data_IF_877738171245
#
_entry.id   IF_877738171245
#
_cell.length_a   1.000
_cell.length_b   1.000
_cell.length_c   1.000
_cell.angle_alpha   90.00
_cell.angle_beta   90.00
_cell.angle_gamma   90.00
#
_symmetry.space_group_name_H-M   'P 1'
#
loop_
_entity.id
_entity.type
_entity.pdbx_description
1 polymer ?
#
# COMPACT_ATOMS: atom_id res chain seq x y z
N UNK A 1 -8.03 -9.00 -12.56
CA UNK A 1 -6.66 -8.99 -12.46
C UNK A 1 -6.94 -9.06 -10.81
N UNK A 2 -5.67 -9.82 -10.26
CA UNK A 2 -5.34 -9.59 -8.72
C UNK A 2 -4.74 -8.25 -8.82
N UNK A 3 -5.29 -7.71 -7.53
CA UNK A 3 -4.61 -6.03 -7.05
C UNK A 3 -3.00 -6.14 -6.92
N UNK A 4 -2.48 -5.72 -6.50
CA UNK A 4 -1.07 -5.37 -6.77
C UNK A 4 -0.59 -4.16 -6.02
N UNK A 5 0.24 -4.34 -5.02
CA UNK A 5 0.74 -3.14 -4.52
C UNK A 5 2.50 -3.02 -4.60
N UNK A 6 2.78 -1.94 -5.54
CA UNK A 6 4.23 -1.68 -5.64
C UNK A 6 5.04 -0.48 -4.33
N UNK A 7 5.17 -0.55 -3.84
CA UNK A 7 6.24 0.08 -2.59
C UNK A 7 7.54 0.58 -2.86
N UNK A 8 8.15 1.60 -2.81
CA UNK A 8 8.77 2.14 -2.58
C UNK A 8 9.69 3.28 -1.88
N UNK A 9 11.30 2.84 -1.32
CA UNK A 9 11.43 3.69 -0.22
C UNK A 9 11.57 5.13 -0.66
N UNK A 10 11.54 5.03 -1.79
CA UNK A 10 12.08 6.75 -2.50
C UNK A 10 10.78 7.35 -3.37
N UNK A 11 10.99 8.62 -3.49
CA UNK A 11 9.69 9.61 -4.59
C UNK A 11 10.02 8.74 -5.84
N UNK A 12 9.13 8.84 -6.54
CA UNK A 12 9.48 8.53 -8.12
C UNK A 12 9.55 7.18 -8.37
N UNK A 13 9.07 6.46 -7.64
CA UNK A 13 8.88 4.84 -7.91
C UNK A 13 10.68 4.22 -7.87
N UNK A 14 11.66 5.02 -7.20
CA UNK A 14 13.00 4.77 -7.26
C UNK A 14 13.15 4.31 -5.54
N UNK A 15 14.82 3.46 -5.78
CA UNK A 15 15.58 2.93 -4.95
C UNK A 15 15.13 1.43 -4.53
N UNK A 16 14.80 0.95 -2.97
CA UNK A 16 14.44 -0.47 -2.84
C UNK A 16 12.98 -0.42 -3.02
N UNK A 17 12.84 -1.65 -3.71
CA UNK A 17 10.95 -2.09 -3.83
C UNK A 17 10.64 -3.12 -2.95
N UNK A 18 9.43 -3.18 -2.53
CA UNK A 18 8.54 -4.30 -2.38
C UNK A 18 7.46 -4.62 -3.26
N UNK A 19 7.03 -5.86 -3.44
CA UNK A 19 6.08 -5.98 -3.88
C UNK A 19 4.90 -6.53 -3.23
N UNK A 20 4.27 -6.34 -2.77
CA UNK A 20 2.72 -6.61 -1.99
C UNK A 20 2.04 -7.82 -3.10
N UNK A 21 1.08 -8.85 -2.99
CA UNK A 21 0.50 -9.59 -3.74
C UNK A 21 -0.64 -10.42 -2.59
N UNK A 22 -1.12 -10.02 -1.69
CA UNK A 22 -1.51 -10.47 -0.41
C UNK A 22 -1.70 -9.59 0.97
N UNK A 23 -2.44 -9.21 1.90
CA UNK A 23 -2.52 -8.24 2.45
C UNK A 23 -1.73 -8.92 3.70
N UNK A 24 -1.00 -8.01 4.54
CA UNK A 24 0.22 -8.64 5.21
C UNK A 24 -0.11 -7.66 6.42
N UNK A 25 -0.31 -8.43 7.67
CA UNK A 25 -0.55 -7.86 8.79
C UNK A 25 0.44 -7.05 9.60
N UNK A 26 2.20 -7.35 9.31
CA UNK A 26 3.21 -6.45 9.80
C UNK A 26 4.07 -6.71 8.63
N UNK A 27 4.24 -5.92 8.46
CA UNK A 27 5.34 -5.25 7.11
C UNK A 27 6.60 -5.42 7.46
N UNK A 28 6.55 -5.67 8.88
CA UNK A 28 8.09 -5.27 9.76
C UNK A 28 8.63 -3.68 9.15
N UNK A 29 9.96 -3.44 9.77
CA UNK A 29 10.78 -2.40 9.31
C UNK A 29 11.47 -2.04 8.10
N UNK A 30 10.84 -2.70 6.80
CA UNK A 30 11.08 -2.66 5.55
C UNK A 30 10.49 -2.14 4.72
N UNK A 31 8.96 -1.49 5.12
CA UNK A 31 8.34 -0.38 4.74
C UNK A 31 8.04 0.76 5.56
N UNK A 32 9.16 0.92 6.73
CA UNK A 32 8.99 2.47 7.75
C UNK A 32 9.58 3.23 6.64
N UNK A 33 9.85 3.26 5.34
CA UNK A 33 10.94 3.48 4.26
C UNK A 33 9.90 4.41 3.23
N UNK A 34 8.54 3.65 2.72
CA UNK A 34 7.58 3.86 1.76
C UNK A 34 7.39 5.75 1.60
N UNK A 35 7.82 5.94 0.37
CA UNK A 35 7.59 7.25 -0.01
C UNK A 35 7.14 7.37 -1.13
N UNK A 36 7.08 6.37 -2.42
CA UNK A 36 6.06 6.32 -3.18
C UNK A 36 5.71 5.01 -3.38
N UNK A 37 4.06 4.98 -4.08
CA UNK A 37 3.41 3.66 -4.48
C UNK A 37 2.46 3.34 -5.65
N UNK A 38 2.41 2.07 -5.91
CA UNK A 38 2.04 1.98 -7.44
C UNK A 38 0.91 1.38 -7.43
N UNK A 39 -0.14 1.08 -7.35
CA UNK A 39 -1.38 0.35 -6.96
C UNK A 39 -2.15 -0.68 -8.47
N UNK A 40 -2.28 -1.74 -9.01
CA UNK A 40 -2.39 -1.96 -9.89
C UNK A 40 -3.20 -3.42 -9.87
N UNK A 41 -4.14 -3.46 -10.93
CA UNK A 41 -5.56 -4.76 -10.77
C UNK A 41 -6.57 -3.97 -10.71
N UNK A 42 -8.04 -4.59 -10.43
CA UNK A 42 -8.93 -3.91 -10.33
C UNK A 42 -9.69 -3.62 -8.98
N UNK A 43 -8.56 -4.29 -7.83
CA UNK A 43 -8.85 -3.82 -6.28
C UNK A 43 -8.15 -2.32 -5.71
N UNK A 44 -8.11 -2.31 -4.70
CA UNK A 44 -7.61 -1.13 -3.53
C UNK A 44 -6.76 -1.52 -3.05
N UNK A 45 -6.01 -1.07 -2.10
CA UNK A 45 -4.87 -1.44 -1.18
C UNK A 45 -5.45 -0.10 -0.11
N UNK A 46 -5.61 -0.58 1.29
CA UNK A 46 -5.81 0.23 2.86
C UNK A 46 -4.27 -0.01 3.41
N UNK A 47 -3.68 1.11 4.02
CA UNK A 47 -2.11 1.29 4.75
C UNK A 47 -2.75 1.62 5.76
N UNK A 48 -2.20 0.91 6.52
CA UNK A 48 -2.57 1.41 8.16
C UNK A 48 -0.69 1.75 8.43
N UNK A 49 -0.88 2.48 9.49
CA UNK A 49 0.42 2.96 10.27
C UNK A 49 0.48 2.05 11.56
N UNK A 50 -0.02 1.34 12.11
CA UNK A 50 0.31 0.42 12.94
C UNK A 50 -0.22 -1.23 12.53
N UNK A 51 0.65 -2.09 13.28
CA UNK A 51 0.45 -3.53 12.57
C UNK A 51 -1.47 -3.88 12.65
N UNK A 52 -1.52 -5.28 12.20
CA UNK A 52 -3.08 -5.88 12.03
C UNK A 52 -3.70 -4.95 11.88
N UNK A 53 -3.94 -4.31 10.67
CA UNK A 53 -4.66 -3.18 9.75
C UNK A 53 -5.17 -2.23 11.32
N UNK A 54 -4.37 -1.81 12.50
CA UNK A 54 -5.18 -1.05 13.04
C UNK A 54 -4.53 0.53 13.26
N UNK A 55 -4.54 1.85 13.54
CA UNK A 55 -4.52 2.71 13.76
C UNK A 55 -4.98 3.93 12.17
N UNK A 56 -3.89 4.35 12.65
CA UNK A 56 -4.35 5.53 11.04
C UNK A 56 -4.47 4.54 9.62
N UNK A 57 -5.61 4.85 9.11
CA UNK A 57 -5.74 4.06 7.41
C UNK A 57 -5.60 5.02 6.54
N UNK A 58 -5.32 4.91 5.14
CA UNK A 58 -5.77 5.25 4.10
C UNK A 58 -5.68 4.20 2.79
N UNK A 59 -6.56 4.59 1.97
CA UNK A 59 -7.01 4.37 1.02
C UNK A 59 -6.55 4.58 -0.23
N UNK A 60 -5.79 3.44 -1.43
CA UNK A 60 -5.17 3.80 -2.55
C UNK A 60 -5.78 3.10 -3.69
N UNK A 61 -6.48 3.96 -4.63
CA UNK A 61 -7.20 3.16 -5.77
C UNK A 61 -6.03 2.64 -6.68
N UNK A 62 -6.29 1.95 -7.78
CA UNK A 62 -5.35 1.78 -8.89
C UNK A 62 -4.90 3.23 -9.43
N UNK A 63 -3.59 3.46 -9.86
CA UNK A 63 -2.66 4.55 -9.72
C UNK A 63 -1.35 4.62 -9.96
N UNK A 64 -0.56 5.52 -9.74
CA UNK A 64 0.55 5.61 -9.57
C UNK A 64 0.71 7.08 -8.51
N UNK A 65 1.38 6.95 -7.49
CA UNK A 65 1.51 8.14 -6.42
C UNK A 65 3.17 8.49 -6.76
N UNK A 66 3.52 9.33 -7.26
CA UNK A 66 4.87 9.36 -7.17
C UNK A 66 5.44 9.56 -5.49
N UNK A 67 4.75 10.71 -4.69
CA UNK A 67 4.42 11.28 -3.03
C UNK A 67 3.29 10.47 -2.54
N UNK A 68 3.57 9.72 -1.45
CA UNK A 68 2.75 9.23 -0.94
C UNK A 68 1.83 10.31 0.01
N UNK A 69 2.60 11.78 0.31
CA UNK A 69 2.34 12.63 1.26
C UNK A 69 3.25 12.57 2.66
N UNK A 70 3.22 13.94 2.92
CA UNK A 70 4.16 13.87 3.86
C UNK A 70 3.90 13.33 5.71
N UNK A 71 2.26 13.39 5.52
CA UNK A 71 1.40 12.40 7.25
C UNK A 71 1.69 11.05 7.04
N UNK A 72 1.94 10.31 5.73
CA UNK A 72 2.10 9.27 5.14
C UNK A 72 3.46 8.58 4.99
N UNK A 73 4.80 9.05 4.68
CA UNK A 73 5.70 8.89 4.54
C UNK A 73 6.45 8.02 5.64
N UNK A 74 7.24 7.28 5.38
CA UNK A 74 7.83 6.50 6.46
C UNK A 74 6.83 5.67 7.81
N UNK A 75 5.46 6.00 7.33
CA UNK A 75 4.54 5.38 8.24
C UNK A 75 3.90 4.11 8.18
N UNK A 76 3.95 3.47 6.99
CA UNK A 76 3.09 2.25 6.86
C UNK A 76 3.80 1.16 7.52
N UNK A 77 2.78 0.34 8.40
CA UNK A 77 3.14 -1.24 9.37
C UNK A 77 2.36 -1.49 8.69
N UNK A 78 0.96 -1.60 7.99
CA UNK A 78 0.59 -2.94 7.49
C UNK A 78 -0.03 -2.40 6.90
N UNK A 79 -0.87 -3.33 5.62
CA UNK A 79 -1.69 -2.99 4.19
C UNK A 79 -2.54 -4.74 4.10
N UNK A 80 -3.88 -4.17 3.81
CA UNK A 80 -5.02 -4.29 3.15
C UNK A 80 -5.32 -4.51 2.09
N UNK A 81 -4.99 -5.72 0.88
CA UNK A 81 -4.85 -5.60 -0.23
C UNK A 81 -7.31 -6.35 -0.62
N UNK A 82 -7.71 -5.42 -0.96
CA UNK A 82 -9.23 -5.75 -1.48
C UNK A 82 -9.17 -5.66 -2.64
N UNK A 83 -9.82 -7.05 -3.38
CA UNK A 83 -10.40 -7.27 -4.76
C UNK A 83 -11.16 -6.73 -4.95
N UNK A 84 -11.81 -5.16 -5.50
CA UNK A 84 -12.97 -5.14 -6.09
C UNK A 84 -14.03 -6.72 -6.93
N UNK A 85 -13.45 -7.22 -7.45
CA UNK A 85 -14.13 -8.51 -7.93
C UNK A 85 -14.86 -9.05 -6.78
N UNK A 86 -14.48 -9.17 -5.56
CA UNK A 86 -15.06 -9.63 -4.38
C UNK A 86 -16.27 -9.21 -4.18
N UNK A 87 -16.51 -7.69 -4.35
CA UNK A 87 -17.69 -6.96 -3.76
C UNK A 87 -18.64 -6.48 -4.67
N UNK A 88 -19.88 -7.68 -4.43
CA UNK A 88 -20.88 -7.94 -5.82
C UNK A 88 -21.52 -7.06 -5.87
N UNK A 89 -21.55 -5.81 -5.24
CA UNK A 89 -22.28 -4.50 -4.50
C UNK A 89 -22.14 -3.42 -5.18
N UNK A 90 -21.24 -3.28 -6.92
CA UNK A 90 -21.29 -2.42 -7.66
C UNK A 90 -20.88 -3.04 -9.36
#
# INVERSE_FOLDING_TARGET
MPVLAFLYDNPDYTGQNLVIRASDGDLGGLTAAVSSLRISGSGYATVYDQPNYSGASRVFIPGSYSLIGTAWDNRISSIMLSDSSLDPYY
#
